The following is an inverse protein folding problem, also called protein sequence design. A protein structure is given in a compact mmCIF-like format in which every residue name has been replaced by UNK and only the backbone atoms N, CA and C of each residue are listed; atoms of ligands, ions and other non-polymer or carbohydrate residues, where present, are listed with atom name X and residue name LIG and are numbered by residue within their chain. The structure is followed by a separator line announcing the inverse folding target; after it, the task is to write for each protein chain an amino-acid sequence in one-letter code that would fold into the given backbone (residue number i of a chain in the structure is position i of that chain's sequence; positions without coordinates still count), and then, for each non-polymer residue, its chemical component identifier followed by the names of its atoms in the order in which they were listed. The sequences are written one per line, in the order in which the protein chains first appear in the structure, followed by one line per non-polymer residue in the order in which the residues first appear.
data_IF_841562152823
#
_entry.id   IF_841562152823
#
_cell.length_a   1.000
_cell.length_b   1.000
_cell.length_c   1.000
_cell.angle_alpha   90.00
_cell.angle_beta   90.00
_cell.angle_gamma   90.00
#
_symmetry.space_group_name_H-M   'P 1'
#
loop_
_entity.id
_entity.type
_entity.pdbx_description
1 polymer ?
#
# COMPACT_ATOMS: atom_id res chain seq x y z
N UNK A 1 -6.19 -11.36 6.33
CA UNK A 1 -4.51 -10.75 5.72
C UNK A 1 -4.86 -9.24 5.44
N UNK A 2 -5.30 -8.96 5.10
CA UNK A 2 -4.93 -7.09 4.33
C UNK A 2 -4.65 -6.70 5.68
N UNK A 3 -5.63 -6.95 6.96
CA UNK A 3 -5.67 -5.85 8.27
C UNK A 3 -4.20 -6.34 8.79
N UNK A 4 -3.90 -7.19 8.93
CA UNK A 4 -2.76 -7.87 9.91
C UNK A 4 -1.58 -7.67 9.15
N UNK A 5 -1.17 -8.09 8.06
CA UNK A 5 0.03 -7.82 7.36
C UNK A 5 0.82 -6.89 7.31
N UNK A 6 1.94 -6.77 7.62
CA UNK A 6 2.97 -5.96 8.55
C UNK A 6 3.43 -5.37 6.91
N UNK A 7 3.54 -5.76 6.04
CA UNK A 7 4.13 -5.31 4.34
C UNK A 7 3.58 -5.70 3.24
N UNK A 8 3.43 -5.04 2.62
CA UNK A 8 2.37 -5.14 0.94
C UNK A 8 3.44 -5.11 0.36
N UNK A 9 3.75 -5.66 -0.76
CA UNK A 9 4.26 -5.31 -2.26
C UNK A 9 3.40 -4.35 -3.25
N UNK A 10 3.89 -2.77 -3.29
CA UNK A 10 3.05 -2.10 -4.24
C UNK A 10 3.66 -1.87 -5.33
N UNK A 11 2.49 -2.45 -6.66
CA UNK A 11 3.31 -2.19 -8.05
C UNK A 11 2.74 -0.65 -8.71
N UNK A 12 3.43 0.09 -9.09
CA UNK A 12 2.87 1.28 -9.50
C UNK A 12 3.74 1.18 -11.19
N UNK A 13 3.22 1.82 -11.98
CA UNK A 13 4.01 1.88 -13.17
C UNK A 13 3.47 3.39 -14.13
N UNK A 14 4.77 3.90 -14.52
CA UNK A 14 4.90 4.98 -15.11
C UNK A 14 3.75 5.33 -16.16
N UNK A 15 3.82 6.31 -17.36
CA UNK A 15 3.10 6.80 -18.50
C UNK A 15 3.15 5.49 -19.68
N UNK A 16 4.44 5.31 -19.97
CA UNK A 16 4.79 4.31 -20.67
C UNK A 16 4.27 3.14 -20.22
N UNK A 17 4.30 2.91 -19.08
CA UNK A 17 3.46 1.39 -18.55
C UNK A 17 5.03 0.58 -18.08
N UNK A 18 6.11 1.48 -17.78
CA UNK A 18 7.30 0.72 -16.92
C UNK A 18 7.14 -0.01 -15.59
N UNK A 19 7.01 -1.10 -15.24
CA UNK A 19 6.70 -1.53 -13.84
C UNK A 19 7.62 -1.05 -12.76
N UNK A 20 7.49 -0.65 -11.51
CA UNK A 20 8.04 -0.84 -10.42
C UNK A 20 7.37 -1.27 -9.46
N UNK A 21 7.79 -1.84 -8.54
CA UNK A 21 7.92 -2.82 -7.31
C UNK A 21 8.35 -2.52 -5.93
N UNK A 22 7.70 -2.25 -4.83
CA UNK A 22 8.42 -1.81 -3.71
C UNK A 22 7.49 -2.45 -2.55
N UNK A 23 8.51 -2.62 -1.11
CA UNK A 23 7.47 -3.21 0.02
C UNK A 23 7.00 -1.52 0.22
N UNK A 24 6.29 -1.92 0.94
CA UNK A 24 5.28 -0.88 1.74
C UNK A 24 4.64 -1.56 2.96
N UNK A 25 4.54 -0.73 4.03
CA UNK A 25 3.52 -0.30 5.29
C UNK A 25 2.72 0.21 5.03
N UNK A 26 1.01 -0.08 5.15
CA UNK A 26 0.06 0.05 4.62
C UNK A 26 -0.84 -0.21 5.58
N UNK A 27 -2.07 0.58 5.38
CA UNK A 27 -3.50 0.31 6.18
C UNK A 27 -4.36 0.02 5.20
N UNK A 28 -5.39 -0.88 5.44
CA UNK A 28 -6.70 -1.14 5.19
C UNK A 28 -7.95 -0.64 5.77
N UNK A 29 -8.72 0.01 5.24
CA UNK A 29 -10.34 0.79 5.98
C UNK A 29 -11.44 -0.62 5.72
N UNK A 30 -10.96 -1.53 4.67
CA UNK A 30 -12.21 -2.39 4.05
C UNK A 30 -12.50 -1.77 2.71
N UNK A 31 -12.14 -0.56 2.19
CA UNK A 31 -13.08 -0.22 0.98
C UNK A 31 -11.21 0.31 0.57
N UNK A 32 -10.34 0.44 0.91
CA UNK A 32 -8.92 1.45 -0.06
C UNK A 32 -7.92 1.20 1.00
N UNK A 33 -7.04 0.99 0.57
CA UNK A 33 -5.62 1.01 1.22
C UNK A 33 -4.78 2.10 1.44
N UNK A 34 -3.93 2.47 2.30
CA UNK A 34 -3.00 3.46 2.49
C UNK A 34 -1.99 3.20 2.91
N UNK A 35 -1.12 4.07 1.96
CA UNK A 35 0.89 3.48 2.22
C UNK A 35 1.12 5.27 2.46
N UNK A 36 1.71 5.49 3.25
CA UNK A 36 2.90 6.60 3.51
C UNK A 36 4.01 6.90 3.05
N UNK A 37 4.22 7.88 2.62
CA UNK A 37 5.65 8.19 2.26
C UNK A 37 6.28 9.24 3.35
N UNK A 38 7.68 8.24 4.50
CA UNK A 38 7.24 9.05 5.22
C UNK A 38 8.88 9.84 5.48
N UNK A 39 9.78 9.53 3.93
CA UNK A 39 11.20 10.07 4.29
C UNK A 39 10.98 11.47 3.37
N UNK A 40 11.66 12.71 3.20
CA UNK A 40 12.06 13.41 2.54
C UNK A 40 13.30 13.64 2.62
N UNK A 41 14.68 12.93 2.28
CA UNK A 41 15.38 13.53 2.01
C UNK A 41 16.30 14.28 0.72
N UNK A 42 15.02 13.84 -0.35
CA UNK A 42 14.99 13.82 -1.17
C UNK A 42 14.11 15.13 -1.72
N UNK A 43 14.06 16.68 -1.25
CA UNK A 43 13.03 17.78 -1.46
C UNK A 43 13.20 17.98 -2.68
N UNK A 44 13.97 17.55 -3.72
CA UNK A 44 14.23 18.29 -5.06
C UNK A 44 13.51 17.43 -5.96
N UNK A 45 13.48 16.16 -5.51
CA UNK A 45 12.90 15.01 -6.00
C UNK A 45 11.89 14.46 -5.69
N UNK A 46 10.91 14.00 -6.35
CA UNK A 46 9.53 13.46 -5.87
C UNK A 46 9.82 11.79 -6.34
N UNK A 47 9.47 11.00 -5.08
CA UNK A 47 9.91 9.56 -5.38
C UNK A 47 8.91 9.28 -6.35
N UNK A 48 9.18 8.31 -7.36
CA UNK A 48 8.96 7.64 -8.38
C UNK A 48 7.38 7.06 -8.03
N UNK A 49 8.08 6.72 -6.89
CA UNK A 49 5.99 5.69 -7.00
C UNK A 49 4.69 6.94 -6.83
N UNK A 50 5.59 8.06 -6.37
CA UNK A 50 4.38 9.34 -6.33
C UNK A 50 3.73 9.69 -7.83
N UNK A 51 5.16 9.56 -8.13
CA UNK A 51 5.13 10.38 -9.64
C UNK A 51 4.32 9.00 -10.89
N UNK A 52 4.90 8.01 -10.59
CA UNK A 52 4.06 7.20 -11.56
C UNK A 52 2.38 6.95 -11.56
N UNK A 53 2.12 7.04 -9.91
CA UNK A 53 0.30 7.31 -9.70
C UNK A 53 0.17 8.54 -10.46
N UNK A 54 0.90 9.32 -10.21
CA UNK A 54 -0.02 10.96 -10.89
C UNK A 54 0.13 10.14 -12.46
N UNK A 55 1.12 10.06 -13.02
CA UNK A 55 0.80 10.01 -14.14
C UNK A 55 -0.27 8.45 -14.99
N UNK A 56 -0.26 7.27 -13.79
CA UNK A 56 -0.92 6.30 -14.16
C UNK A 56 -1.41 5.69 -12.97
N UNK A 57 -2.85 6.19 -13.13
CA UNK A 57 -3.16 5.57 -11.64
C UNK A 57 -3.17 4.52 -11.18
N UNK A 58 -3.30 2.73 -12.30
CA UNK A 58 -3.28 1.97 -12.30
C UNK A 58 -2.25 1.23 -11.48
N UNK A 59 -2.70 0.86 -10.49
CA UNK A 59 -1.73 -0.12 -9.16
C UNK A 59 -2.44 -1.27 -8.61
N UNK A 60 -1.54 -1.79 -8.10
CA UNK A 60 -1.56 -3.30 -6.91
C UNK A 60 -0.93 -3.47 -6.14
N UNK A 61 -1.34 -4.20 -5.36
CA UNK A 61 -0.68 -4.20 -3.73
C UNK A 61 -0.97 -5.90 -3.45
N UNK A 62 -0.11 -6.43 -3.21
CA UNK A 62 -0.05 -7.82 -3.09
C UNK A 62 0.56 -7.96 -2.03
N UNK A 63 -0.26 -8.56 -0.65
CA UNK A 63 0.27 -9.72 0.76
C UNK A 63 -0.08 -11.10 0.11
N UNK A 64 1.14 -11.72 1.15
CA UNK A 64 1.52 -13.25 0.72
C UNK A 64 2.36 -13.46 1.66
N UNK A 65 1.77 -14.81 2.10
CA UNK A 65 2.48 -15.74 2.98
C UNK A 65 3.16 -17.12 2.62
N UNK A 66 4.24 -16.88 2.71
CA UNK A 66 5.20 -18.24 2.19
C UNK A 66 5.66 -19.20 3.38
N UNK A 67 5.66 -20.06 3.40
CA UNK A 67 5.74 -21.07 4.20
C UNK A 67 6.45 -22.54 3.52
N UNK A 68 7.20 -23.04 4.18
CA UNK A 68 7.79 -24.47 3.83
C UNK A 68 6.96 -25.58 3.50
N UNK A 69 5.98 -25.40 4.52
CA UNK A 69 4.51 -26.09 4.40
C UNK A 69 3.91 -25.77 3.60
N UNK A 70 3.65 -25.67 2.43
CA UNK A 70 2.92 -25.20 1.50
C UNK A 70 1.41 -25.66 1.14
N UNK A 71 0.78 -26.16 2.48
CA UNK A 71 -0.66 -26.36 3.18
C UNK A 71 -0.78 -24.73 3.15
N UNK A 72 -0.04 -23.73 4.11
CA UNK A 72 0.07 -22.62 4.77
C UNK A 72 -0.23 -21.76 3.70
N UNK A 73 0.48 -21.56 2.58
CA UNK A 73 0.74 -20.92 1.14
C UNK A 73 -0.89 -19.70 1.15
N UNK A 74 -0.97 -18.64 1.09
CA UNK A 74 -2.02 -17.86 0.88
C UNK A 74 -1.16 -16.45 0.34
N UNK A 75 -2.19 -16.25 -1.08
CA UNK A 75 -1.63 -14.79 -1.16
C UNK A 75 -3.20 -13.68 -0.96
N UNK A 76 -3.10 -12.38 -1.03
CA UNK A 76 -4.47 -11.79 -1.70
C UNK A 76 -3.82 -10.14 -2.45
N UNK A 77 -4.45 -10.22 -3.58
CA UNK A 77 -4.36 -9.11 -4.41
C UNK A 77 -4.54 -8.27 -4.78
N UNK A 78 -4.67 -6.81 -4.62
CA UNK A 78 -5.85 -5.72 -4.61
C UNK A 78 -5.26 -4.87 -5.99
N UNK A 79 -6.42 -4.71 -6.77
CA UNK A 79 -6.37 -4.51 -8.06
C UNK A 79 -7.19 -2.86 -7.94
N UNK A 80 -6.17 -1.71 -8.90
CA UNK A 80 -7.82 -0.30 -8.63
C UNK A 80 -6.85 0.56 -8.65
N UNK A 81 -7.20 1.61 -8.60
CA UNK A 81 -6.68 3.65 -9.08
C UNK A 81 -6.12 3.89 -7.71
N UNK A 82 -5.11 4.35 -8.16
CA UNK A 82 -4.08 5.18 -6.88
C UNK A 82 -4.23 6.30 -7.25
N UNK A 83 -4.25 7.46 -5.69
CA UNK A 83 -4.30 8.94 -6.09
C UNK A 83 -3.02 9.40 -4.79
N UNK A 84 -2.95 10.46 -4.85
CA UNK A 84 -1.40 11.17 -3.88
C UNK A 84 -2.60 11.51 -3.39
N UNK A 85 -2.35 12.03 -1.57
CA UNK A 85 -3.24 12.59 -0.59
C UNK A 85 -1.52 13.35 -0.03
N UNK A 86 -1.85 14.78 0.68
CA UNK A 86 -1.45 15.45 1.18
C UNK A 86 -2.16 16.41 2.11
N UNK A 87 -3.55 16.32 1.95
CA UNK A 87 -4.53 17.32 2.82
C UNK A 87 -5.58 16.99 2.47
N UNK A 88 -6.55 16.96 3.95
CA UNK A 88 -7.89 16.96 3.66
C UNK A 88 -8.09 15.93 4.81
N UNK A 89 -9.36 15.29 4.69
CA UNK A 89 -10.02 14.63 5.62
C UNK A 89 -9.58 13.23 5.50
N UNK A 90 -9.74 12.28 3.82
CA UNK A 90 -8.95 11.13 3.67
C UNK A 90 -7.53 10.53 4.06
N UNK A 91 -6.68 12.04 4.12
CA UNK A 91 -5.44 12.53 4.45
C UNK A 91 -4.89 11.76 6.27
N UNK A 92 -6.10 13.12 6.32
CA UNK A 92 -5.74 13.02 8.24
C UNK A 92 -6.45 11.13 8.78
N UNK A 93 -7.12 11.11 8.05
CA UNK A 93 -8.11 9.63 8.48
C UNK A 93 -7.02 8.58 8.21
N UNK A 94 -6.28 8.52 6.80
CA UNK A 94 -4.94 7.91 6.80
C UNK A 94 -3.89 7.18 7.66
N UNK A 95 -3.56 8.98 8.01
CA UNK A 95 -2.44 8.49 8.97
C UNK A 95 -2.79 8.59 10.25
N UNK A 96 -4.07 8.83 10.73
CA UNK A 96 -4.66 7.78 12.22
C UNK A 96 -5.00 6.52 12.06
N UNK A 97 -5.13 5.59 10.77
CA UNK A 97 -4.99 4.11 10.54
C UNK A 97 -3.69 4.17 10.65
N UNK A 98 -2.62 4.25 9.87
CA UNK A 98 -1.11 4.01 9.91
C UNK A 98 -0.88 3.87 11.36
N UNK A 99 -0.95 5.01 12.04
CA UNK A 99 -0.36 5.64 13.45
C UNK A 99 -0.85 4.13 14.17
N UNK A 100 -1.94 3.99 13.85
CA UNK A 100 -3.05 2.78 15.11
C UNK A 100 -2.16 1.97 14.90
N UNK A 101 -1.31 1.48 13.48
CA UNK A 101 -1.01 0.24 13.38
C UNK A 101 0.36 -0.06 13.47
N UNK A 102 0.72 1.11 12.81
CA UNK A 102 2.42 1.12 13.34
C UNK A 102 2.79 2.31 14.13
N UNK A 103 3.48 1.83 15.41
CA UNK A 103 3.54 2.88 16.67
C UNK A 103 4.90 3.69 16.36
N UNK A 104 5.54 3.73 15.07
CA UNK A 104 6.80 4.08 14.47
C UNK A 104 6.35 5.11 14.02
N UNK A 105 4.93 5.20 13.56
CA UNK A 105 4.67 6.52 12.54
C UNK A 105 4.35 7.54 13.58
N UNK A 106 3.98 7.43 14.85
CA UNK A 106 3.54 8.35 16.06
C UNK A 106 4.52 9.53 16.13
N UNK A 107 5.95 9.24 16.39
CA UNK A 107 6.79 9.90 16.04
C UNK A 107 7.32 11.14 14.61
N UNK A 108 6.55 10.59 13.68
CA UNK A 108 7.05 11.68 12.37
C UNK A 108 6.06 12.60 12.07
N UNK A 109 6.22 13.69 11.43
CA UNK A 109 5.50 14.51 11.32
C UNK A 109 4.90 14.62 10.07
N UNK A 110 3.87 13.39 9.71
CA UNK A 110 3.57 13.31 8.32
C UNK A 110 3.09 14.04 7.73
N UNK A 111 1.95 14.95 8.59
CA UNK A 111 1.59 15.82 8.09
C UNK A 111 1.84 17.56 7.47
N UNK A 112 3.29 17.24 7.62
CA UNK A 112 4.10 18.44 6.87
C UNK A 112 5.27 17.73 6.10
N UNK A 113 5.85 16.85 6.33
CA UNK A 113 6.64 15.93 5.47
C UNK A 113 6.01 14.79 4.75
N UNK A 114 4.97 14.60 4.91
CA UNK A 114 4.74 13.08 4.25
C UNK A 114 3.39 13.45 3.14
N UNK A 115 3.19 12.26 2.29
CA UNK A 115 2.03 12.32 1.92
C UNK A 115 1.53 10.65 2.09
N UNK A 116 0.34 10.56 1.23
CA UNK A 116 0.28 8.75 1.32
C UNK A 116 -0.51 8.91 -0.07
N UNK A 117 -0.16 7.37 -0.60
CA UNK A 117 -0.63 6.90 -1.87
C UNK A 117 -2.24 6.32 -0.89
N UNK A 118 -3.45 6.68 -1.41
CA UNK A 118 -4.42 5.85 -1.61
C UNK A 118 -4.63 4.56 -2.63
N UNK A 119 -4.90 3.43 -2.60
CA UNK A 119 -5.18 2.31 -3.52
C UNK A 119 -6.50 1.81 -3.60
N UNK A 120 -7.19 2.84 -3.78
CA UNK A 120 -8.76 1.89 -3.98
C UNK A 120 -8.66 0.37 -4.31
N UNK A 121 -10.10 -0.16 -3.94
CA UNK A 121 -9.87 -1.60 -3.76
C UNK A 121 -11.18 -1.99 -4.43
N UNK A 122 -10.94 -1.80 -6.16
CA UNK A 122 -11.36 -2.19 -7.49
C UNK A 122 -11.53 -3.70 -7.22
N UNK A 123 -10.81 -4.51 -7.13
CA UNK A 123 -10.72 -5.55 -7.78
C UNK A 123 -9.65 -6.35 -6.84
N UNK A 124 -10.51 -7.34 -5.31
CA UNK A 124 -9.93 -7.85 -4.83
C UNK A 124 -9.54 -9.71 -5.15
N UNK A 125 -8.77 -10.22 -5.57
CA UNK A 125 -8.66 -11.51 -5.89
C UNK A 125 -7.22 -12.32 -4.59
N UNK A 126 -7.70 -13.51 -3.56
CA UNK A 126 -6.87 -14.33 -3.11
C UNK A 126 -6.91 -16.05 -3.60
N UNK A 127 -6.00 -16.17 -3.09
CA UNK A 127 -5.63 -17.75 -3.13
C UNK A 127 -5.09 -18.33 -2.06
N UNK A 128 -5.20 -19.63 -1.46
CA UNK A 128 -5.17 -20.07 -0.07
C UNK A 128 -5.28 -21.57 -0.42
N UNK A 129 -3.88 -21.84 -0.48
CA UNK A 129 -3.70 -23.11 -0.49
C UNK A 129 -4.96 -24.42 0.24
N UNK A 130 -5.52 -25.17 -0.38
CA UNK A 130 -6.63 -26.14 -0.47
C UNK A 130 -5.80 -26.48 0.96
N UNK A 131 -7.36 -26.96 2.00
CA UNK A 131 -7.19 -27.56 3.20
C UNK A 131 -7.17 -29.20 2.78
N UNK A 132 -6.57 -29.99 3.09
CA UNK A 132 -7.14 -31.32 2.73
C UNK A 132 -7.94 -31.47 3.58
N UNK A 133 -8.81 -31.27 4.42
CA UNK A 133 -9.99 -31.67 4.84
C UNK A 133 -11.04 -31.31 4.11
N UNK A 134 -11.32 -30.29 3.77
CA UNK A 134 -12.15 -29.80 2.52
C UNK A 134 -12.58 -29.85 1.35
#
# INVERSE_FOLDING_TARGET
MLREARVGRLATADAGGRPLLVPVCFAFDGAALFSAVDDKPKRTRELRRLRNVRENPHAALLVDVWDEDWTRLAWVSVEGRAAVLDAGADFTRALELLRAKYPQYRTMNLERDGAVLRLQADRVRSWRAADPAA
#
